data_IF_021603104768
#
_entry.id   IF_021603104768
#
_cell.length_a   1.000
_cell.length_b   1.000
_cell.length_c   1.000
_cell.angle_alpha   90.00
_cell.angle_beta   90.00
_cell.angle_gamma   90.00
#
_symmetry.space_group_name_H-M   'P 1'
#
loop_
_entity.id
_entity.type
_entity.pdbx_description
1 polymer ?
#
# COMPACT_ATOMS: atom_id res chain seq x y z
N UNK A 1 7.73 -8.08 -7.98
CA UNK A 1 7.27 -9.82 -7.83
C UNK A 1 5.77 -9.91 -7.61
N UNK A 2 5.18 -9.44 -6.45
CA UNK A 2 3.70 -9.09 -5.68
C UNK A 2 3.35 -8.64 -7.32
N UNK A 3 3.10 -7.28 -7.78
CA UNK A 3 2.14 -6.98 -8.87
C UNK A 3 2.19 -7.54 -9.94
N UNK A 4 3.32 -8.26 -10.72
CA UNK A 4 3.52 -8.93 -11.34
C UNK A 4 2.92 -10.48 -11.43
N UNK A 5 2.66 -11.09 -10.15
CA UNK A 5 1.99 -12.65 -9.77
C UNK A 5 0.30 -12.31 -10.02
N UNK A 6 0.12 -10.59 -8.88
CA UNK A 6 -1.52 -10.53 -9.12
C UNK A 6 -1.86 -10.24 -11.09
N UNK A 7 -1.04 -9.45 -11.43
CA UNK A 7 -1.32 -9.12 -13.12
C UNK A 7 -1.22 -11.01 -13.84
N UNK A 8 -0.67 -11.57 -13.94
CA UNK A 8 -0.43 -12.83 -14.07
C UNK A 8 -1.83 -13.99 -13.50
N UNK A 9 -2.15 -13.93 -12.32
CA UNK A 9 -3.77 -14.30 -11.90
C UNK A 9 -4.76 -13.42 -12.55
N UNK A 10 -4.57 -12.17 -12.94
CA UNK A 10 -5.98 -11.21 -13.64
C UNK A 10 -5.75 -11.75 -15.04
N UNK A 11 -4.67 -11.76 -15.25
CA UNK A 11 -4.59 -12.31 -17.17
C UNK A 11 -5.26 -13.82 -17.15
N UNK A 12 -4.70 -14.59 -16.58
CA UNK A 12 -5.21 -16.36 -16.37
C UNK A 12 -6.87 -16.29 -15.70
N UNK A 13 -7.48 -14.89 -15.41
CA UNK A 13 -9.34 -15.03 -14.78
C UNK A 13 -9.49 -15.68 -13.45
N UNK A 14 -8.39 -15.82 -12.83
CA UNK A 14 -8.60 -16.39 -11.12
C UNK A 14 -8.39 -15.90 -10.04
N UNK A 15 -8.97 -14.52 -10.90
CA UNK A 15 -9.34 -13.26 -9.80
C UNK A 15 -10.60 -13.60 -9.85
N UNK A 16 -11.59 -13.63 -8.45
CA UNK A 16 -12.72 -13.72 -8.10
C UNK A 16 -13.14 -12.02 -8.14
N UNK A 17 -13.40 -11.18 -9.14
CA UNK A 17 -13.21 -9.65 -9.20
C UNK A 17 -15.14 -9.92 -8.67
N UNK A 18 -15.69 -10.16 -8.96
CA UNK A 18 -16.91 -9.77 -8.25
C UNK A 18 -17.01 -10.36 -6.90
N UNK A 19 -16.27 -10.22 -6.18
CA UNK A 19 -16.01 -10.95 -4.62
C UNK A 19 -14.94 -9.73 -3.91
N UNK A 20 -15.79 -8.82 -3.61
CA UNK A 20 -14.07 -8.03 -2.78
C UNK A 20 -13.04 -8.87 -1.88
N UNK A 21 -14.34 -9.18 -0.98
CA UNK A 21 -13.67 -9.75 0.04
C UNK A 21 -12.88 -10.90 -0.56
N UNK A 22 -13.42 -11.66 -1.13
CA UNK A 22 -12.70 -12.97 -1.62
C UNK A 22 -11.40 -12.57 -2.73
N UNK A 23 -11.40 -11.72 -3.61
CA UNK A 23 -10.45 -11.27 -3.64
C UNK A 23 -9.02 -11.00 -2.89
N UNK A 24 -9.23 -10.00 -2.01
CA UNK A 24 -8.75 -9.56 -1.06
C UNK A 24 -7.55 -10.28 -0.32
N UNK A 25 -8.55 -11.17 0.20
CA UNK A 25 -8.32 -12.60 0.57
C UNK A 25 -7.11 -13.32 -0.10
N UNK A 26 -7.32 -14.05 -1.61
CA UNK A 26 -6.29 -14.28 -2.38
C UNK A 26 -5.19 -13.02 -2.77
N UNK A 27 -5.43 -11.58 -3.20
CA UNK A 27 -4.26 -11.27 -2.98
C UNK A 27 -3.41 -10.93 -1.69
N UNK A 28 -3.60 -10.67 -1.02
CA UNK A 28 -3.05 -10.75 0.43
C UNK A 28 -2.11 -12.66 0.46
N UNK A 29 -2.77 -13.33 0.46
CA UNK A 29 -2.17 -15.06 0.04
C UNK A 29 -0.73 -14.38 -0.80
N UNK A 30 -1.36 -14.47 -1.74
CA UNK A 30 -0.67 -14.21 -2.83
C UNK A 30 0.89 -13.31 -2.73
N UNK A 31 0.79 -12.53 -2.42
CA UNK A 31 1.63 -11.43 -1.43
C UNK A 31 2.34 -11.91 -0.63
N UNK A 32 2.05 -12.49 0.31
CA UNK A 32 2.25 -13.26 1.49
C UNK A 32 3.66 -14.10 0.58
N UNK A 33 3.11 -15.11 -0.34
CA UNK A 33 4.11 -16.46 -0.87
C UNK A 33 5.36 -15.58 -1.28
N UNK A 34 4.89 -14.51 -2.26
CA UNK A 34 5.64 -14.42 -3.47
C UNK A 34 6.58 -13.19 -2.97
N UNK A 35 6.51 -12.29 -2.58
CA UNK A 35 6.94 -10.64 -1.82
C UNK A 35 8.13 -11.28 -0.64
N UNK A 36 8.62 -11.97 -0.34
CA UNK A 36 9.57 -12.50 0.85
C UNK A 36 9.49 -11.45 2.14
N UNK A 37 10.14 -11.76 2.64
CA UNK A 37 10.66 -10.76 3.88
C UNK A 37 9.45 -9.84 4.76
N UNK A 38 9.56 -9.10 5.41
CA UNK A 38 8.86 -8.21 6.35
C UNK A 38 7.25 -7.71 5.21
N UNK A 39 7.67 -7.25 4.15
CA UNK A 39 6.68 -6.30 2.76
C UNK A 39 5.56 -7.38 2.16
N UNK A 40 5.89 -8.81 2.22
CA UNK A 40 5.02 -9.25 1.68
C UNK A 40 4.42 -10.20 3.26
N UNK A 41 4.29 -10.19 4.30
CA UNK A 41 3.82 -10.44 5.56
C UNK A 41 2.87 -9.09 5.57
N UNK A 42 3.46 -8.00 5.65
CA UNK A 42 2.76 -6.32 6.19
C UNK A 42 1.46 -6.53 4.61
N UNK A 43 1.55 -6.25 3.53
CA UNK A 43 0.82 -6.23 2.58
C UNK A 43 0.10 -7.68 2.74
N UNK A 44 0.27 -9.02 3.03
CA UNK A 44 -1.00 -9.60 3.45
C UNK A 44 -1.82 -9.52 4.68
N UNK A 45 -1.30 -8.81 5.86
CA UNK A 45 -2.11 -8.52 7.17
C UNK A 45 -2.70 -7.18 6.50
N UNK A 46 -2.63 -6.16 5.45
CA UNK A 46 -3.23 -4.98 4.99
C UNK A 46 -4.37 -5.67 4.12
N UNK A 47 -4.15 -6.82 3.28
CA UNK A 47 -5.27 -6.91 2.24
C UNK A 47 -6.29 -8.20 2.90
N UNK A 48 -5.36 -8.74 3.65
CA UNK A 48 -6.60 -9.67 4.90
C UNK A 48 -7.67 -9.19 5.46
N UNK A 49 -7.28 -7.79 6.39
CA UNK A 49 -8.09 -7.12 7.09
C UNK A 49 -8.70 -6.08 6.42
N UNK A 50 -8.62 -5.78 5.54
CA UNK A 50 -9.41 -5.02 4.53
C UNK A 50 -10.33 -6.03 4.10
N UNK A 51 -10.05 -7.21 3.38
CA UNK A 51 -10.80 -8.08 3.04
C UNK A 51 -12.21 -8.72 3.79
N UNK A 52 -11.72 -9.07 5.44
CA UNK A 52 -12.22 -8.93 6.92
C UNK A 52 -13.57 -7.50 6.50
N UNK A 53 -12.89 -6.57 6.74
CA UNK A 53 -14.33 -5.28 6.73
C UNK A 53 -15.08 -5.26 5.71
N UNK A 54 -14.80 -5.45 4.36
CA UNK A 54 -14.97 -5.79 3.05
C UNK A 54 -16.47 -6.61 3.88
N UNK A 55 -16.42 -7.79 3.99
CA UNK A 55 -17.09 -9.09 4.30
C UNK A 55 -18.05 -8.68 5.40
N UNK A 56 -17.53 -7.43 6.07
CA UNK A 56 -18.91 -7.38 7.38
C UNK A 56 -19.72 -5.90 6.68
N UNK A 57 -19.47 -5.71 5.88
CA UNK A 57 -20.53 -4.40 4.68
C UNK A 57 -19.49 -3.21 4.82
N UNK A 58 -18.53 -2.83 5.24
CA UNK A 58 -17.45 -1.90 5.15
C UNK A 58 -17.43 -1.40 3.77
N UNK A 59 -17.37 0.16 3.59
CA UNK A 59 -16.84 0.78 2.43
C UNK A 59 -15.55 0.57 2.10
N UNK A 60 -15.32 0.62 0.36
CA UNK A 60 -13.57 0.23 0.41
C UNK A 60 -12.55 0.83 0.59
N UNK A 61 -12.62 2.43 0.53
CA UNK A 61 -11.65 3.52 1.64
C UNK A 61 -11.66 2.98 3.08
N UNK A 62 -12.94 2.33 3.87
CA UNK A 62 -13.08 2.29 5.04
C UNK A 62 -12.01 0.80 5.79
N UNK A 63 -12.48 -0.61 4.12
CA UNK A 63 -11.56 -1.02 4.65
C UNK A 63 -10.03 -1.54 4.67
N UNK A 64 -9.80 -0.25 3.68
CA UNK A 64 -8.25 -0.12 2.80
C UNK A 64 -7.54 0.69 4.12
N UNK A 65 -8.14 1.33 4.83
CA UNK A 65 -7.90 2.33 5.65
C UNK A 65 -7.95 1.13 7.33
N UNK A 66 -8.73 0.48 7.24
CA UNK A 66 -8.60 -0.33 8.39
C UNK A 66 -7.38 -1.55 8.28
N UNK A 67 -7.22 -2.01 7.15
CA UNK A 67 -5.78 -2.75 6.66
C UNK A 67 -4.61 -2.21 6.67
N UNK A 68 -4.64 -0.81 6.74
CA UNK A 68 -3.62 0.19 6.73
C UNK A 68 -2.91 0.60 8.02
N UNK A 69 -4.30 0.09 8.67
CA UNK A 69 -3.70 0.29 10.56
C UNK A 69 -3.32 -0.90 11.23
N UNK A 70 -4.13 -2.36 10.81
CA UNK A 70 -3.19 -3.35 11.26
C UNK A 70 -2.02 -3.19 10.72
N UNK A 71 -1.65 -2.97 9.11
CA UNK A 71 -0.31 -3.23 8.70
C UNK A 71 0.96 -2.51 9.69
N UNK A 72 0.35 -1.20 9.79
CA UNK A 72 1.33 -0.28 10.65
C UNK A 72 1.06 -0.65 12.04
N UNK A 73 0.24 -1.42 12.93
CA UNK A 73 0.21 -1.48 13.96
C UNK A 73 1.54 -2.99 14.34
N UNK A 74 1.42 -4.13 13.58
CA UNK A 74 2.67 -4.98 13.07
C UNK A 74 3.90 -4.61 12.63
N UNK A 75 3.53 -3.60 11.84
CA UNK A 75 5.12 -3.25 11.21
C UNK A 75 5.95 -2.02 11.93
N UNK A 76 4.88 -1.37 12.31
CA UNK A 76 5.34 -0.38 13.21
C UNK A 76 5.60 1.05 12.21
N UNK A 77 5.40 1.11 11.16
CA UNK A 77 5.95 2.54 10.19
C UNK A 77 4.80 3.27 10.58
N UNK A 78 4.87 4.40 10.14
CA UNK A 78 4.42 5.80 10.36
C UNK A 78 4.52 6.73 9.40
N UNK A 79 4.06 7.49 9.44
CA UNK A 79 4.47 8.87 8.39
C UNK A 79 5.30 9.55 8.97
N UNK A 80 6.72 9.71 7.97
CA UNK A 80 7.96 9.88 8.30
C UNK A 80 9.02 8.85 8.26
N UNK A 81 8.41 7.88 8.53
CA UNK A 81 9.25 6.39 8.14
C UNK A 81 9.98 6.77 6.99
N UNK A 82 9.79 6.95 5.64
CA UNK A 82 10.01 6.92 4.47
C UNK A 82 9.49 5.17 4.33
N UNK A 83 8.71 5.34 4.05
CA UNK A 83 8.06 3.92 3.79
C UNK A 83 6.73 4.25 2.89
N UNK A 84 6.09 3.07 2.28
CA UNK A 84 4.80 3.06 1.38
C UNK A 84 3.82 3.96 2.04
N UNK A 85 3.84 3.88 3.74
CA UNK A 85 2.70 4.97 4.38
C UNK A 85 2.73 5.91 4.12
N UNK A 86 3.97 6.37 3.91
CA UNK A 86 4.02 8.09 4.00
C UNK A 86 3.09 8.59 2.78
N UNK A 87 2.44 7.57 1.19
CA UNK A 87 1.95 7.64 0.09
C UNK A 87 0.27 7.33 0.10
N UNK A 88 0.64 6.29 0.90
CA UNK A 88 -0.94 5.36 1.31
C UNK A 88 -1.74 5.89 1.99
N UNK A 89 -1.32 6.55 3.27
CA UNK A 89 -2.23 7.11 4.56
C UNK A 89 -3.01 8.33 4.23
N UNK A 90 -2.23 9.15 3.59
CA UNK A 90 -3.10 10.36 2.76
C UNK A 90 -3.74 10.34 2.04
N UNK A 91 -3.74 9.30 0.97
CA UNK A 91 -4.70 8.66 -0.50
C UNK A 91 -5.96 8.08 0.52
N UNK A 92 -6.06 7.45 1.34
CA UNK A 92 -6.71 7.05 2.22
C UNK A 92 -7.63 7.72 2.96
N UNK A 93 -6.92 8.64 3.88
CA UNK A 93 -7.71 9.72 4.32
C UNK A 93 -8.54 10.52 3.12
N UNK A 94 -7.91 10.92 2.58
CA UNK A 94 -8.62 11.78 1.34
C UNK A 94 -10.10 11.67 1.02
N UNK A 95 -10.00 9.91 0.42
CA UNK A 95 -11.22 8.78 -0.02
C UNK A 95 -12.19 8.65 1.53
N UNK A 96 -11.69 8.08 2.07
CA UNK A 96 -12.40 8.39 3.69
C UNK A 96 -13.30 9.56 3.92
N UNK A 97 -12.48 10.49 4.00
CA UNK A 97 -13.22 12.10 4.19
C UNK A 97 -13.66 12.67 2.83
N UNK A 98 -14.14 11.58 2.07
CA UNK A 98 -15.23 11.53 0.68
C UNK A 98 -14.51 12.41 -0.36
N UNK A 99 -13.31 12.76 -0.72
CA UNK A 99 -12.68 13.53 -1.73
C UNK A 99 -12.98 12.48 -2.96
N UNK A 100 -12.64 13.30 -4.17
CA UNK A 100 -12.63 12.11 -5.32
C UNK A 100 -11.07 11.49 -5.19
N UNK A 101 -11.04 10.45 -5.68
CA UNK A 101 -10.09 9.76 -6.88
C UNK A 101 -8.86 10.56 -7.04
N UNK A 102 -9.43 11.80 -8.07
CA UNK A 102 -7.94 12.43 -7.91
C UNK A 102 -7.38 13.00 -7.32
N UNK A 103 -7.90 13.80 -5.95
CA UNK A 103 -7.61 14.46 -4.96
C UNK A 103 -6.79 13.43 -4.11
N UNK A 104 -7.19 12.09 -4.22
CA UNK A 104 -6.50 10.94 -3.36
C UNK A 104 -5.19 10.68 -4.20
N UNK A 105 -5.29 10.46 -5.59
CA UNK A 105 -3.67 10.50 -6.20
C UNK A 105 -2.98 11.94 -6.19
N UNK A 106 -3.79 12.65 -5.98
CA UNK A 106 -2.53 13.49 -5.36
C UNK A 106 -2.00 13.81 -4.41
N UNK A 107 -2.59 13.52 -3.15
CA UNK A 107 -2.43 13.10 -1.77
C UNK A 107 -1.09 12.12 -1.90
N UNK A 108 -1.66 11.29 -2.53
CA UNK A 108 -0.51 9.71 -2.96
C UNK A 108 0.87 10.31 -3.36
N UNK A 109 0.60 11.27 -4.40
CA UNK A 109 1.79 11.95 -4.97
C UNK A 109 2.40 12.98 -3.93
N UNK A 110 2.18 13.60 -3.43
CA UNK A 110 2.64 14.26 -2.18
C UNK A 110 3.14 13.78 -1.44
N UNK A 111 2.70 13.06 -0.90
CA UNK A 111 3.21 11.72 -0.20
C UNK A 111 4.46 10.87 -0.27
N UNK A 112 4.51 10.55 -1.81
CA UNK A 112 5.78 10.08 -2.02
C UNK A 112 6.58 10.79 -2.48
N UNK A 113 6.49 11.99 -3.23
CA UNK A 113 7.45 13.08 -3.09
C UNK A 113 8.13 13.46 -1.83
N UNK A 114 7.13 13.68 -0.74
CA UNK A 114 7.82 13.87 0.57
C UNK A 114 9.29 12.98 1.39
N UNK A 115 9.17 11.79 0.85
CA UNK A 115 9.94 10.72 1.35
C UNK A 115 11.40 11.25 0.26
N UNK A 116 11.86 11.73 -0.95
CA UNK A 116 12.45 12.16 -1.38
C UNK A 116 13.00 12.85 -0.97
N UNK A 117 12.65 13.57 0.01
CA UNK A 117 13.44 14.62 1.08
C UNK A 117 13.79 13.80 2.19
N UNK A 118 13.29 13.13 2.69
CA UNK A 118 14.09 12.48 4.03
C UNK A 118 15.11 11.74 4.38
N UNK A 119 16.07 12.21 4.93
CA UNK A 119 17.33 11.66 5.28
C UNK A 119 17.82 10.44 5.83
N UNK A 120 16.91 9.92 6.08
CA UNK A 120 16.87 7.89 6.60
C UNK A 120 15.40 7.58 6.93
N UNK A 121 15.47 6.46 6.18
CA UNK A 121 14.64 5.60 6.43
C UNK A 121 14.81 5.00 7.81
N UNK A 122 13.07 4.50 8.76
CA UNK A 122 13.03 4.52 9.86
C UNK A 122 13.00 2.33 10.15
N UNK A 123 12.31 2.56 8.59
CA UNK A 123 11.79 0.85 8.38
C UNK A 123 12.05 0.47 7.09
N UNK A 124 11.91 -0.48 6.87
CA UNK A 124 11.79 -1.31 5.24
C UNK A 124 13.49 -1.44 4.78
N UNK A 125 13.74 -1.96 3.85
CA UNK A 125 15.40 -2.30 3.44
C UNK A 125 15.92 -1.12 3.33
N UNK A 126 15.39 0.08 2.99
CA UNK A 126 15.67 1.96 2.56
C UNK A 126 16.73 1.70 3.84
N UNK A 127 16.61 1.39 5.32
CA UNK A 127 16.91 1.41 6.70
C UNK A 127 18.63 0.99 6.32
N UNK A 128 19.56 0.22 6.01
CA UNK A 128 20.43 0.29 5.74
C UNK A 128 21.27 0.79 4.48
N UNK A 129 20.27 1.89 4.10
CA UNK A 129 20.86 2.83 2.92
C UNK A 129 21.59 4.30 3.67
N UNK A 130 22.32 4.94 3.16
CA UNK A 130 23.09 5.77 4.25
C UNK A 130 22.18 7.17 3.36
N UNK A 131 21.98 8.83 3.85
CA UNK A 131 21.66 9.41 3.65
C UNK A 131 21.58 10.06 2.13
N UNK A 132 23.69 9.58 1.57
CA UNK A 132 23.33 9.83 0.15
C UNK A 132 23.05 8.88 -1.28
N UNK A 133 22.85 8.08 -0.55
CA UNK A 133 21.79 7.22 -1.68
C UNK A 133 20.68 7.22 -1.84
N UNK A 134 20.00 7.83 -0.34
CA UNK A 134 18.46 8.52 -0.37
C UNK A 134 17.95 9.71 -0.59
N UNK A 135 19.12 10.67 -0.91
CA UNK A 135 18.80 12.06 -1.13
C UNK A 135 18.12 12.01 -2.83
N UNK A 136 17.78 12.64 -2.72
CA UNK A 136 16.36 12.94 -4.24
C UNK A 136 15.85 11.84 -4.57
N UNK A 137 15.70 10.72 -3.69
CA UNK A 137 14.69 9.38 -4.66
C UNK A 137 14.11 9.20 -3.28
N UNK A 138 12.82 8.83 -4.53
CA UNK A 138 11.48 8.24 -3.18
C UNK A 138 11.70 7.12 -2.84
N UNK A 139 10.97 7.17 -1.98
CA UNK A 139 10.72 5.58 -1.24
C UNK A 139 10.38 4.41 -2.67
N UNK A 140 10.52 3.51 -2.64
CA UNK A 140 10.01 2.67 -3.79
C UNK A 140 8.54 1.92 -3.62
N UNK A 141 8.42 1.90 -2.26
CA UNK A 141 7.02 1.64 -1.06
C UNK A 141 5.88 2.78 -2.10
N UNK A 142 6.11 3.81 -1.53
CA UNK A 142 5.76 5.09 -1.89
C UNK A 142 5.30 5.69 -3.32
N UNK A 143 6.56 5.60 -4.26
CA UNK A 143 6.28 5.61 -5.16
C UNK A 143 5.30 4.64 -6.26
N UNK A 144 5.54 3.39 -5.79
CA UNK A 144 4.46 2.28 -6.11
C UNK A 144 3.03 2.85 -5.66
N UNK A 145 3.01 2.82 -4.48
CA UNK A 145 1.57 3.74 -4.26
C UNK A 145 0.76 4.83 -5.24
N UNK A 146 1.72 5.78 -5.07
CA UNK A 146 1.92 7.07 -6.34
C UNK A 146 1.36 6.28 -7.84
N UNK A 147 2.16 5.80 -8.50
CA UNK A 147 1.65 4.46 -9.43
C UNK A 147 0.68 3.98 -9.66
N UNK A 148 0.08 3.15 -8.67
CA UNK A 148 -1.63 2.80 -8.53
C UNK A 148 -2.44 3.87 -8.55
N UNK A 149 -2.24 4.49 -7.63
CA UNK A 149 -3.47 6.02 -7.55
C UNK A 149 -3.60 6.84 -8.80
N UNK A 150 -2.46 6.89 -9.28
CA UNK A 150 -2.13 7.81 -11.19
C UNK A 150 -2.74 7.09 -11.64
N UNK A 151 -3.11 5.79 -11.59
CA UNK A 151 -3.23 4.73 -13.02
C UNK A 151 -5.24 4.74 -12.92
N UNK A 152 -5.71 4.84 -11.61
CA UNK A 152 -7.06 4.79 -11.59
C UNK A 152 -7.69 5.88 -11.63
N UNK A 153 -7.02 7.67 -11.96
CA UNK A 153 -7.34 8.92 -12.57
C UNK A 153 -6.95 8.96 -14.03
#
# INVERSE_FOLDING_TARGET
AGARKVKSALEAQQLPLADLPALFALVGEQLATVMGGSSGVLMSILFTAAGQQLAEGGTLPEALKQGLEKMKHYGGAQIGHRTLVDALEPALEALTAGKSLAEAADAAAQGAESTARMQSARAGRSSYLNQQTLDGVKDPGAYAVERVFAALV
#
